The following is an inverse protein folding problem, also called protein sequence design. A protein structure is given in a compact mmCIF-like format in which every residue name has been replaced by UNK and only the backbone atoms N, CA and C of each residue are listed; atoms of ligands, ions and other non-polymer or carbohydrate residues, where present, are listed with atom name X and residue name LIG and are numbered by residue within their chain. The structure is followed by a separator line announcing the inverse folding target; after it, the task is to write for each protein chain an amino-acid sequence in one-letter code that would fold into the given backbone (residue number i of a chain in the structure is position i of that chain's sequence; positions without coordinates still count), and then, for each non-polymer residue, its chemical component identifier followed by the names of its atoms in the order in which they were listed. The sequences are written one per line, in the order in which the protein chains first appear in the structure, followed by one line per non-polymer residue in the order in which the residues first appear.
data_IF_490625056011
#
_entry.id   IF_490625056011
#
_cell.length_a   1.000
_cell.length_b   1.000
_cell.length_c   1.000
_cell.angle_alpha   90.00
_cell.angle_beta   90.00
_cell.angle_gamma   90.00
#
_symmetry.space_group_name_H-M   'P 1'
#
loop_
_entity.id
_entity.type
_entity.pdbx_description
1 polymer ?
#
# COMPACT_ATOMS: atom_id res chain seq x y z
N UNK A 1 30.64 41.61 27.02
CA UNK A 1 29.41 41.24 25.92
C UNK A 1 29.64 40.03 25.04
N UNK A 2 30.96 40.55 24.47
CA UNK A 2 31.14 39.79 22.77
C UNK A 2 31.46 38.19 23.22
N UNK A 3 31.81 37.66 24.43
CA UNK A 3 31.96 36.44 24.79
C UNK A 3 30.67 35.76 25.13
N UNK A 4 29.55 36.37 25.34
CA UNK A 4 27.71 36.04 25.54
C UNK A 4 27.49 35.46 24.74
N UNK A 5 27.31 36.74 23.49
CA UNK A 5 26.78 35.87 21.79
C UNK A 5 27.51 35.23 21.25
N UNK A 6 28.74 34.41 21.76
CA UNK A 6 29.42 33.87 21.13
C UNK A 6 29.10 32.14 21.96
N UNK A 7 28.74 32.11 23.15
CA UNK A 7 27.79 31.51 23.29
C UNK A 7 26.49 30.96 23.00
N UNK A 8 25.88 32.49 23.11
CA UNK A 8 24.18 32.10 22.38
C UNK A 8 24.59 31.51 20.83
N UNK A 9 24.97 31.53 20.33
CA UNK A 9 25.69 31.19 18.36
C UNK A 9 25.85 29.65 18.74
N UNK A 10 26.33 29.39 19.34
CA UNK A 10 27.08 27.83 19.52
C UNK A 10 25.82 27.00 20.28
N UNK A 11 25.07 27.79 20.60
CA UNK A 11 23.77 26.66 21.51
C UNK A 11 22.38 26.84 20.38
N UNK A 12 22.90 28.08 19.25
CA UNK A 12 21.90 27.77 18.34
C UNK A 12 22.12 26.81 17.17
N UNK A 13 23.34 26.77 16.88
CA UNK A 13 24.06 25.68 16.10
C UNK A 13 23.94 24.62 16.54
N UNK A 14 24.04 24.19 18.08
CA UNK A 14 24.01 22.95 18.80
C UNK A 14 22.32 22.52 18.64
N UNK A 15 21.83 23.62 18.69
CA UNK A 15 19.94 23.73 18.50
C UNK A 15 19.17 23.50 16.98
N UNK A 16 20.21 23.55 16.07
CA UNK A 16 20.31 22.84 15.24
C UNK A 16 20.66 21.48 15.39
N UNK A 17 20.05 20.97 16.16
CA UNK A 17 20.14 19.63 16.81
C UNK A 17 20.06 18.82 15.35
N UNK A 18 20.55 17.75 15.47
CA UNK A 18 20.23 16.46 14.61
C UNK A 18 19.31 15.88 14.10
N UNK A 19 18.92 17.13 13.07
CA UNK A 19 17.44 16.43 12.61
C UNK A 19 17.27 15.35 12.51
N UNK A 20 16.62 14.41 13.37
CA UNK A 20 17.06 12.88 13.09
C UNK A 20 16.40 12.66 12.00
N UNK A 21 16.82 12.14 11.11
CA UNK A 21 16.76 11.70 9.60
C UNK A 21 15.92 10.20 10.03
N UNK A 22 14.99 10.49 9.07
CA UNK A 22 14.22 8.91 8.70
C UNK A 22 15.52 7.30 8.62
N UNK A 23 14.79 6.60 9.28
CA UNK A 23 16.02 4.97 9.37
C UNK A 23 14.91 4.27 9.07
N UNK A 24 13.45 4.45 9.08
CA UNK A 24 12.63 2.94 8.93
C UNK A 24 11.49 3.87 7.95
N UNK A 25 11.22 2.81 7.04
CA UNK A 25 9.84 2.90 6.23
C UNK A 25 8.92 2.24 6.62
N UNK A 26 8.24 2.69 6.89
CA UNK A 26 6.35 1.76 6.81
C UNK A 26 5.44 1.70 6.31
N UNK A 27 5.42 0.49 5.42
CA UNK A 27 4.56 0.78 4.14
C UNK A 27 2.80 -0.20 4.60
N UNK A 28 2.00 0.72 4.71
CA UNK A 28 0.90 -0.45 4.83
C UNK A 28 -0.27 -0.76 3.53
N UNK A 29 -0.48 -1.84 3.84
CA UNK A 29 -1.95 -1.93 2.82
C UNK A 29 -2.82 -1.25 3.65
N UNK A 30 -4.22 -1.56 2.60
CA UNK A 30 -5.38 -0.44 3.26
C UNK A 30 -6.71 -1.30 2.92
N UNK A 31 -6.70 -2.13 2.48
CA UNK A 31 -8.10 -2.96 2.76
C UNK A 31 -7.95 -3.79 3.72
N UNK A 32 -8.76 -4.35 4.76
CA UNK A 32 -8.94 -4.99 6.31
C UNK A 32 -7.83 -4.63 6.83
N UNK A 33 -6.44 -3.22 6.86
CA UNK A 33 -5.60 -3.03 7.05
C UNK A 33 -5.47 -1.75 7.37
N UNK A 34 -5.84 -0.53 6.75
CA UNK A 34 -5.97 1.15 7.64
C UNK A 34 -7.73 1.10 7.63
N UNK A 35 -8.58 0.41 6.53
CA UNK A 35 -9.79 0.83 6.66
C UNK A 35 -10.39 -0.61 5.83
N UNK A 36 -11.79 -0.81 6.50
CA UNK A 36 -12.89 -2.17 6.02
C UNK A 36 -13.14 -2.66 5.02
N UNK A 37 -11.99 -3.37 4.40
CA UNK A 37 -12.17 -4.70 3.07
C UNK A 37 -12.86 -5.04 2.73
N UNK A 38 -13.63 -6.14 3.00
CA UNK A 38 -14.77 -7.62 3.14
C UNK A 38 -15.75 -7.46 3.66
N UNK A 39 -16.61 -6.42 2.98
CA UNK A 39 -18.11 -6.46 3.55
C UNK A 39 -19.11 -6.88 2.76
N UNK A 40 -20.35 -7.01 2.73
CA UNK A 40 -21.26 -7.00 1.25
C UNK A 40 -20.89 -5.81 0.76
N UNK A 41 -21.15 -4.57 1.46
CA UNK A 41 -21.38 -3.11 1.23
C UNK A 41 -19.86 -2.54 0.28
N UNK A 42 -18.93 -2.98 0.86
CA UNK A 42 -17.46 -3.32 0.10
C UNK A 42 -17.42 -3.82 -1.37
N UNK A 43 -18.17 -5.01 -1.77
CA UNK A 43 -18.36 -5.94 -2.64
C UNK A 43 -19.62 -4.83 -4.07
N UNK A 44 -20.06 -4.23 -3.08
CA UNK A 44 -20.73 -3.24 -3.85
C UNK A 44 -20.72 -1.53 -3.91
N UNK A 45 -19.10 -1.48 -3.53
CA UNK A 45 -18.79 -0.50 -3.60
C UNK A 45 -18.31 0.32 -5.22
N UNK A 46 -18.18 1.65 -4.96
CA UNK A 46 -17.72 2.38 -5.86
C UNK A 46 -16.04 1.83 -6.44
N UNK A 47 -15.16 1.35 -5.67
CA UNK A 47 -13.89 0.73 -5.93
C UNK A 47 -14.48 -0.85 -7.36
N UNK A 48 -15.73 -1.69 -6.39
CA UNK A 48 -15.70 -3.17 -6.68
C UNK A 48 -16.26 -2.44 -8.63
N UNK A 49 -17.13 -1.31 -8.23
CA UNK A 49 -17.99 -1.16 -9.43
C UNK A 49 -16.98 -0.44 -10.68
N UNK A 50 -15.67 -0.03 -10.43
CA UNK A 50 -14.85 0.29 -11.20
C UNK A 50 -14.59 -0.63 -12.03
N UNK A 51 -13.79 -1.82 -11.15
CA UNK A 51 -13.49 -3.16 -12.34
C UNK A 51 -15.02 -3.61 -13.38
N UNK A 52 -16.04 -3.42 -13.20
CA UNK A 52 -16.85 -4.07 -14.19
C UNK A 52 -17.40 -3.19 -15.28
N UNK A 53 -17.10 -1.50 -14.91
CA UNK A 53 -17.20 -0.54 -16.07
C UNK A 53 -15.95 -0.56 -16.89
N UNK A 54 -14.79 -0.42 -15.70
CA UNK A 54 -13.64 -0.36 -16.72
C UNK A 54 -12.92 -1.24 -17.98
N UNK A 55 -13.42 -2.71 -17.15
CA UNK A 55 -12.90 -3.90 -18.24
C UNK A 55 -14.15 -3.92 -19.39
N UNK A 56 -15.45 -3.38 -19.01
CA UNK A 56 -16.32 -3.28 -20.14
C UNK A 56 -15.84 -2.27 -20.98
N UNK A 57 -15.10 -1.52 -20.71
CA UNK A 57 -14.82 -0.35 -21.33
C UNK A 57 -13.82 -1.11 -22.57
N UNK A 58 -13.02 -1.50 -21.78
CA UNK A 58 -11.64 -1.93 -22.77
C UNK A 58 -11.43 -2.79 -23.76
N UNK A 59 -12.88 -3.72 -23.17
CA UNK A 59 -12.86 -5.24 -23.73
C UNK A 59 -14.06 -5.62 -24.14
N UNK A 60 -15.32 -4.73 -23.75
CA UNK A 60 -16.78 -5.28 -23.92
C UNK A 60 -17.11 -4.51 -24.31
N UNK A 61 -17.04 -3.78 -25.33
CA UNK A 61 -17.39 -3.07 -26.63
C UNK A 61 -18.47 -1.55 -25.79
N UNK A 62 -17.59 -1.44 -24.20
CA UNK A 62 -18.38 0.17 -23.70
C UNK A 62 -19.42 -0.95 -22.72
N UNK A 63 -20.11 -2.09 -22.61
CA UNK A 63 -21.00 -2.62 -21.98
C UNK A 63 -20.36 -3.07 -20.21
N UNK A 64 -20.38 -2.02 -19.53
CA UNK A 64 -20.16 -3.33 -18.22
C UNK A 64 -20.35 -4.66 -18.07
N UNK A 65 -19.29 -5.27 -17.64
CA UNK A 65 -19.13 -6.67 -16.93
C UNK A 65 -20.43 -7.14 -15.27
N UNK A 66 -20.03 -8.21 -14.62
CA UNK A 66 -20.27 -8.62 -14.04
C UNK A 66 -19.53 -8.10 -12.81
N UNK A 67 -20.04 -7.57 -11.34
CA UNK A 67 -19.10 -7.38 -10.27
C UNK A 67 -18.44 -8.22 -9.92
N UNK A 68 -17.20 -8.20 -9.56
CA UNK A 68 -15.89 -9.04 -9.34
C UNK A 68 -16.76 -10.32 -8.37
N UNK A 69 -17.44 -9.72 -7.21
CA UNK A 69 -18.21 -10.90 -6.47
C UNK A 69 -19.10 -11.71 -7.42
N UNK A 70 -19.66 -11.35 -8.34
CA UNK A 70 -20.61 -11.88 -9.20
C UNK A 70 -20.31 -12.84 -10.27
N UNK A 71 -18.46 -12.82 -10.50
CA UNK A 71 -18.01 -13.81 -11.74
C UNK A 71 -16.97 -13.99 -11.19
N UNK A 72 -16.20 -13.80 -10.44
CA UNK A 72 -14.56 -14.54 -9.64
C UNK A 72 -15.51 -14.59 -8.42
N UNK A 73 -14.83 -16.44 -8.25
CA UNK A 73 -14.79 -16.71 -6.52
C UNK A 73 -13.64 -15.96 -5.60
N UNK A 74 -14.27 -15.74 -4.33
CA UNK A 74 -13.81 -15.25 -3.64
C UNK A 74 -12.41 -15.42 -3.62
N UNK A 75 -11.51 -16.38 -3.42
CA UNK A 75 -9.97 -17.04 -3.65
C UNK A 75 -9.26 -16.30 -4.73
N UNK A 76 -9.94 -15.34 -5.88
CA UNK A 76 -9.81 -14.77 -6.62
C UNK A 76 -9.10 -13.57 -6.92
N UNK A 77 -9.87 -12.75 -6.01
CA UNK A 77 -10.00 -11.34 -5.69
C UNK A 77 -9.90 -11.06 -4.54
N UNK A 78 -9.99 -11.83 -3.15
CA UNK A 78 -9.20 -11.21 -1.72
C UNK A 78 -8.10 -11.55 -1.42
N UNK A 79 -6.95 -10.26 -1.39
CA UNK A 79 -5.78 -10.11 -1.28
C UNK A 79 -4.82 -10.26 -2.88
N UNK A 80 -5.52 -9.85 -3.80
CA UNK A 80 -4.91 -10.24 -5.20
C UNK A 80 -5.24 -8.45 -5.08
N UNK A 81 -3.90 -8.69 -6.34
CA UNK A 81 -4.07 -6.92 -7.06
C UNK A 81 -4.87 -6.70 -8.11
N UNK A 82 -5.16 -5.59 -7.81
CA UNK A 82 -6.47 -5.08 -9.09
C UNK A 82 -6.27 -5.29 -10.73
N UNK A 83 -4.51 -5.49 -10.82
CA UNK A 83 -4.40 -5.68 -12.30
C UNK A 83 -4.39 -7.21 -12.34
N UNK A 84 -4.60 -8.44 -11.53
CA UNK A 84 -4.73 -9.47 -11.45
C UNK A 84 -6.51 -9.58 -11.57
N UNK A 85 -7.51 -9.06 -10.65
CA UNK A 85 -8.56 -9.61 -10.60
C UNK A 85 -8.83 -8.60 -11.78
N UNK A 86 -8.64 -7.94 -12.80
CA UNK A 86 -9.03 -7.26 -14.18
C UNK A 86 -8.83 -8.27 -15.11
N UNK A 87 -7.93 -9.06 -14.63
CA UNK A 87 -7.32 -10.14 -15.91
C UNK A 87 -8.13 -11.15 -16.15
N UNK A 88 -8.18 -11.71 -14.42
CA UNK A 88 -9.58 -12.90 -14.48
C UNK A 88 -11.03 -12.45 -14.54
N UNK A 89 -10.89 -11.20 -14.44
CA UNK A 89 -12.52 -10.69 -14.91
C UNK A 89 -12.27 -10.74 -16.65
N UNK A 90 -11.73 -10.34 -16.95
CA UNK A 90 -11.81 -9.92 -18.41
C UNK A 90 -11.87 -11.54 -19.31
N UNK A 91 -11.16 -12.62 -18.37
CA UNK A 91 -11.31 -13.71 -19.01
C UNK A 91 -12.44 -14.49 -18.96
N UNK A 92 -13.14 -14.22 -17.67
CA UNK A 92 -14.31 -15.22 -17.35
C UNK A 92 -15.66 -14.60 -17.64
N UNK A 93 -15.36 -13.22 -17.98
CA UNK A 93 -16.65 -12.54 -18.41
C UNK A 93 -16.70 -11.91 -19.50
N UNK A 94 -16.04 -11.99 -20.60
CA UNK A 94 -15.74 -11.62 -21.69
C UNK A 94 -14.76 -12.58 -22.51
N UNK A 95 -14.09 -13.34 -22.03
CA UNK A 95 -13.71 -14.89 -22.86
C UNK A 95 -11.89 -14.35 -23.36
N UNK A 96 -11.83 -12.98 -22.44
CA UNK A 96 -10.60 -12.40 -23.38
C UNK A 96 -9.23 -13.36 -22.65
N UNK A 97 -7.98 -13.73 -23.39
CA UNK A 97 -6.59 -14.06 -22.73
C UNK A 97 -6.02 -13.53 -22.29
N UNK A 98 -5.66 -13.55 -20.77
CA UNK A 98 -4.39 -13.14 -20.06
C UNK A 98 -3.51 -12.19 -20.98
N UNK A 99 -2.76 -13.24 -21.75
CA UNK A 99 -2.08 -12.61 -23.06
C UNK A 99 -2.20 -11.21 -23.76
N UNK A 100 -3.64 -11.01 -24.22
CA UNK A 100 -4.06 -10.37 -24.87
C UNK A 100 -4.39 -9.14 -23.93
N UNK A 101 -4.99 -9.64 -22.66
CA UNK A 101 -5.77 -7.89 -21.63
C UNK A 101 -4.11 -7.38 -20.54
N UNK A 102 -3.17 -8.11 -20.64
CA UNK A 102 -2.34 -7.69 -19.82
C UNK A 102 -1.55 -6.64 -20.37
N UNK A 103 -1.63 -6.52 -21.82
CA UNK A 103 -0.98 -5.02 -22.14
C UNK A 103 -1.63 -4.20 -22.44
N UNK A 104 -3.09 -3.89 -22.08
CA UNK A 104 -4.15 -3.00 -21.97
C UNK A 104 -4.42 -2.75 -20.70
N UNK A 105 -3.91 -3.40 -19.83
CA UNK A 105 -3.97 -2.93 -18.20
C UNK A 105 -3.76 -1.16 -17.92
N UNK A 106 -2.74 -0.62 -18.75
CA UNK A 106 -2.85 1.09 -18.53
C UNK A 106 -4.40 1.64 -19.13
N UNK A 107 -4.80 1.09 -20.25
CA UNK A 107 -6.20 1.56 -20.36
C UNK A 107 -7.37 1.18 -19.62
N UNK A 108 -7.46 0.17 -19.03
CA UNK A 108 -7.88 -0.53 -17.46
C UNK A 108 -7.95 0.14 -16.22
N UNK A 109 -7.00 0.78 -16.56
CA UNK A 109 -6.66 1.41 -14.85
C UNK A 109 -7.09 3.36 -15.27
N UNK A 110 -6.71 3.40 -16.07
CA UNK A 110 -7.13 4.85 -16.91
C UNK A 110 -9.07 4.78 -16.66
N UNK A 111 -8.97 3.81 -17.32
CA UNK A 111 -10.68 2.99 -17.53
C UNK A 111 -10.88 3.48 -15.73
N UNK A 112 -10.58 2.76 -15.03
CA UNK A 112 -10.87 2.61 -13.37
C UNK A 112 -10.41 4.02 -12.65
N UNK A 113 -9.91 4.58 -13.07
CA UNK A 113 -9.48 6.12 -12.53
C UNK A 113 -11.09 7.39 -13.23
N UNK A 114 -11.19 6.84 -14.87
CA UNK A 114 -12.30 8.22 -14.87
C UNK A 114 -13.53 7.93 -14.32
N UNK A 115 -13.78 6.47 -13.68
CA UNK A 115 -15.25 5.87 -13.13
C UNK A 115 -15.24 6.26 -11.87
N UNK A 116 -14.37 7.19 -11.17
CA UNK A 116 -14.49 7.11 -9.83
C UNK A 116 -14.11 8.89 -9.70
N UNK A 117 -13.43 9.19 -10.30
CA UNK A 117 -12.98 10.88 -10.13
C UNK A 117 -13.92 11.77 -9.90
N UNK A 118 -15.43 11.67 -10.87
CA UNK A 118 -16.42 12.56 -10.49
C UNK A 118 -17.57 11.93 -9.41
N UNK A 119 -16.88 10.80 -8.42
CA UNK A 119 -17.95 10.29 -7.18
C UNK A 119 -17.27 11.49 -5.78
N UNK A 120 -18.59 11.84 -5.41
CA UNK A 120 -17.93 12.60 -4.10
C UNK A 120 -17.06 11.87 -3.25
N UNK A 121 -16.71 12.31 -2.26
CA UNK A 121 -16.22 12.34 -1.27
C UNK A 121 -16.88 11.36 -0.31
N UNK A 122 -18.01 11.74 0.21
CA UNK A 122 -19.23 11.00 1.31
C UNK A 122 -19.23 9.42 0.36
N UNK A 123 -19.95 10.02 -0.96
CA UNK A 123 -20.40 8.66 -1.47
C UNK A 123 -19.46 7.42 -2.07
N UNK A 124 -18.37 8.27 -2.03
CA UNK A 124 -16.91 7.25 -2.16
C UNK A 124 -16.48 6.46 -0.80
N UNK A 125 -16.84 6.93 0.26
CA UNK A 125 -16.75 6.30 1.62
C UNK A 125 -17.89 5.28 2.05
N UNK A 126 -18.67 5.41 1.15
CA UNK A 126 -19.90 4.23 1.84
C UNK A 126 -19.59 2.86 2.03
N UNK A 127 -19.44 2.81 3.22
CA UNK A 127 -19.03 1.19 3.71
C UNK A 127 -17.53 1.01 4.05
N UNK A 128 -16.82 2.14 3.76
CA UNK A 128 -15.41 2.06 3.92
C UNK A 128 -15.08 3.34 5.19
N UNK A 129 -14.56 2.71 6.64
CA UNK A 129 -14.16 3.52 7.57
C UNK A 129 -12.99 3.09 8.14
N UNK A 130 -12.23 3.71 9.05
CA UNK A 130 -10.97 3.76 9.41
C UNK A 130 -11.21 2.47 10.62
N UNK A 131 -10.27 1.54 10.02
CA UNK A 131 -10.10 0.42 11.16
C UNK A 131 -10.14 0.75 12.85
N UNK A 132 -10.26 0.37 14.27
CA UNK A 132 -9.83 0.79 15.35
C UNK A 132 -8.40 0.82 15.50
N UNK A 133 -7.83 1.87 16.26
CA UNK A 133 -6.24 1.94 16.11
C UNK A 133 -6.04 2.87 15.06
N UNK A 134 -6.10 3.20 14.02
CA UNK A 134 -5.76 3.46 12.76
C UNK A 134 -5.41 5.17 12.83
N UNK A 135 -6.42 5.80 13.58
CA UNK A 135 -6.64 7.42 13.19
C UNK A 135 -5.62 7.86 14.20
N UNK A 136 -5.33 6.87 15.28
CA UNK A 136 -4.60 7.28 16.71
C UNK A 136 -3.10 6.61 15.97
N UNK A 137 -2.33 5.81 15.69
CA UNK A 137 -1.77 5.22 15.33
C UNK A 137 -0.93 6.10 13.91
N UNK A 138 -1.16 6.47 13.31
CA UNK A 138 -1.15 7.21 11.94
C UNK A 138 -0.76 8.39 12.54
N UNK A 139 -1.90 9.32 13.24
CA UNK A 139 -1.35 10.69 14.09
C UNK A 139 -0.04 10.69 14.91
N UNK A 140 -0.24 9.28 15.61
CA UNK A 140 1.50 9.46 16.32
C UNK A 140 2.49 8.98 15.13
N UNK A 141 2.89 8.75 14.05
CA UNK A 141 3.68 8.23 13.05
C UNK A 141 4.17 9.49 12.53
N UNK A 142 2.91 10.18 12.21
CA UNK A 142 3.10 11.93 11.53
C UNK A 142 4.34 12.67 12.41
N UNK A 143 4.11 12.16 13.43
CA UNK A 143 4.76 13.33 14.69
C UNK A 143 5.82 12.63 14.94
N UNK A 144 6.51 11.23 14.45
CA UNK A 144 7.97 10.97 14.29
C UNK A 144 9.27 11.08 13.60
N UNK A 145 9.90 11.78 13.47
CA UNK A 145 10.48 12.20 12.32
C UNK A 145 11.69 11.34 11.62
N UNK A 146 11.68 10.01 12.77
CA UNK A 146 12.66 9.03 12.26
C UNK A 146 11.64 7.55 11.15
N UNK A 147 10.16 7.96 11.08
CA UNK A 147 10.10 7.05 9.93
C UNK A 147 9.26 7.80 9.08
N UNK A 148 9.40 7.28 7.61
CA UNK A 148 8.74 7.57 6.51
C UNK A 148 7.57 6.64 6.40
N UNK A 149 5.79 7.27 6.04
CA UNK A 149 4.91 6.48 5.71
C UNK A 149 4.38 6.26 4.71
N UNK A 150 4.42 5.31 3.82
CA UNK A 150 3.66 5.26 2.67
C UNK A 150 2.70 4.42 2.33
N UNK A 151 1.96 3.86 1.47
CA UNK A 151 1.04 2.01 1.15
C UNK A 151 1.83 1.62 0.10
N UNK A 152 1.21 0.40 0.14
CA UNK A 152 1.82 -0.55 -0.52
C UNK A 152 0.37 -1.28 -0.63
N UNK A 153 -0.50 -1.28 -1.96
CA UNK A 153 -1.26 -2.17 -2.05
C UNK A 153 -2.08 -2.32 -3.06
N UNK A 154 -2.62 -3.60 -3.33
CA UNK A 154 -2.81 -3.70 -4.35
C UNK A 154 -4.27 -2.98 -5.40
N UNK A 155 -4.38 -2.03 -4.69
CA UNK A 155 -5.44 -1.12 -5.55
C UNK A 155 -4.42 -0.68 -6.52
N UNK A 156 -5.39 0.25 -7.86
CA UNK A 156 -4.61 0.98 -8.59
C UNK A 156 -4.33 2.26 -7.59
N UNK A 157 -3.49 3.13 -7.92
CA UNK A 157 -3.46 4.28 -7.19
C UNK A 157 -3.87 5.39 -6.36
N UNK A 158 -4.74 5.36 -7.88
CA UNK A 158 -6.19 6.55 -8.05
C UNK A 158 -7.07 6.14 -6.74
N UNK A 159 -7.35 4.70 -6.58
CA UNK A 159 -8.42 4.18 -5.68
C UNK A 159 -7.63 4.55 -4.54
N UNK A 160 -6.71 3.75 -4.30
CA UNK A 160 -6.33 4.01 -2.74
C UNK A 160 -5.90 5.68 -2.59
N UNK A 161 -6.13 6.93 -3.26
CA UNK A 161 -5.81 7.70 -3.09
C UNK A 161 -7.19 8.79 -2.82
N UNK A 162 -8.33 8.04 -3.45
CA UNK A 162 -9.49 8.19 -3.08
C UNK A 162 -10.04 7.67 -1.69
N UNK A 163 -9.83 6.28 -1.10
CA UNK A 163 -9.76 5.83 0.17
C UNK A 163 -9.22 6.76 1.05
N UNK A 164 -8.07 7.14 0.94
CA UNK A 164 -7.35 8.07 1.97
C UNK A 164 -7.71 8.99 1.80
N UNK A 165 -8.29 10.16 0.74
CA UNK A 165 -8.71 11.14 1.22
C UNK A 165 -10.09 11.27 1.67
N UNK A 166 -11.28 10.26 1.22
CA UNK A 166 -12.32 9.53 1.89
C UNK A 166 -12.83 9.54 2.99
N UNK A 167 -11.84 9.29 3.74
CA UNK A 167 -11.77 8.45 5.57
C UNK A 167 -11.04 9.75 5.91
N UNK A 168 -10.47 10.83 5.51
CA UNK A 168 -9.88 11.49 6.16
C UNK A 168 -8.59 10.92 6.91
N UNK A 169 -8.24 9.77 6.31
CA UNK A 169 -6.68 9.26 6.47
C UNK A 169 -5.53 10.57 6.05
N UNK A 170 -5.57 10.76 5.33
CA UNK A 170 -4.80 11.87 4.37
C UNK A 170 -4.63 13.00 5.05
N UNK A 171 -5.76 13.63 5.46
CA UNK A 171 -5.42 15.18 6.73
C UNK A 171 -4.92 14.58 7.59
N UNK A 172 -4.36 13.45 8.20
CA UNK A 172 -3.57 13.10 9.11
C UNK A 172 -2.08 13.37 9.47
N UNK A 173 -1.59 13.61 8.16
CA UNK A 173 -0.53 13.53 7.21
C UNK A 173 0.89 12.75 7.79
N UNK A 174 0.34 11.86 8.00
CA UNK A 174 1.06 10.59 8.43
C UNK A 174 1.60 10.07 7.12
N UNK A 175 1.27 10.61 5.95
CA UNK A 175 1.55 9.49 4.27
C UNK A 175 3.00 10.34 3.77
N UNK A 176 4.15 9.92 3.70
CA UNK A 176 5.04 11.01 3.16
C UNK A 176 4.80 11.11 1.73
N UNK A 177 4.87 12.94 1.13
CA UNK A 177 5.05 13.03 -0.46
C UNK A 177 5.30 12.12 -1.16
N UNK A 178 5.00 12.39 -2.62
CA UNK A 178 4.81 11.38 -3.23
C UNK A 178 6.87 11.71 -3.73
N UNK A 179 7.30 10.42 -4.46
CA UNK A 179 8.36 10.57 -5.47
C UNK A 179 8.41 10.91 -6.48
N UNK A 180 8.89 12.18 -6.95
CA UNK A 180 8.77 13.20 -8.10
C UNK A 180 8.51 11.90 -9.40
N UNK A 181 9.31 11.12 -9.55
CA UNK A 181 8.76 10.07 -11.25
C UNK A 181 7.48 9.73 -10.59
N UNK A 182 7.18 9.47 -9.61
CA UNK A 182 5.28 8.86 -9.29
C UNK A 182 4.64 9.71 -9.62
N UNK A 183 4.87 10.96 -9.82
CA UNK A 183 3.68 12.10 -10.18
C UNK A 183 4.33 12.39 -11.50
N UNK A 184 5.49 12.41 -12.64
CA UNK A 184 5.94 12.95 -13.84
C UNK A 184 5.34 11.63 -14.41
N UNK A 185 5.03 10.23 -14.37
CA UNK A 185 4.51 9.26 -15.12
C UNK A 185 2.92 9.03 -15.66
N UNK A 186 2.43 10.54 -15.87
CA UNK A 186 1.85 11.11 -16.58
C UNK A 186 0.04 10.66 -16.63
N UNK A 187 -0.12 9.54 -15.49
CA UNK A 187 -1.21 8.98 -14.91
C UNK A 187 -2.03 9.85 -14.00
N UNK A 188 -1.59 10.90 -13.43
CA UNK A 188 -2.16 11.79 -12.78
C UNK A 188 -2.47 12.92 -13.09
N UNK A 189 -4.00 13.23 -12.86
CA UNK A 189 -4.42 15.08 -13.35
C UNK A 189 -4.12 15.23 -12.23
N UNK A 190 -3.55 16.91 -12.77
CA UNK A 190 -3.53 17.76 -12.03
C UNK A 190 -3.95 18.05 -10.48
N UNK A 191 -5.23 17.89 -10.74
CA UNK A 191 -6.03 17.65 -9.78
C UNK A 191 -6.16 16.91 -8.27
N UNK A 192 -5.21 15.69 -8.71
CA UNK A 192 -5.35 14.60 -7.82
C UNK A 192 -3.74 14.65 -7.40
N UNK A 193 -2.72 15.42 -7.93
CA UNK A 193 -1.47 15.66 -7.61
C UNK A 193 -1.48 16.25 -6.35
N UNK A 194 -2.56 17.05 -5.34
CA UNK A 194 -2.63 17.01 -3.94
C UNK A 194 -3.00 16.50 -2.90
N UNK A 195 -3.65 15.13 -3.58
CA UNK A 195 -3.70 13.52 -2.83
C UNK A 195 -2.48 12.87 -2.96
N UNK A 196 -1.46 13.63 -3.38
CA UNK A 196 -0.16 12.42 -4.32
C UNK A 196 0.14 12.09 -2.39
N UNK A 197 1.05 11.06 -2.21
CA UNK A 197 1.71 10.55 -1.15
C UNK A 197 2.63 9.11 -1.39
N UNK A 198 3.67 8.83 -1.36
CA UNK A 198 4.49 7.72 -1.54
C UNK A 198 4.08 6.43 -1.49
N UNK A 199 4.34 5.26 -2.74
CA UNK A 199 3.76 4.25 -2.21
C UNK A 199 4.05 3.17 -3.38
N UNK A 200 3.70 2.53 -3.51
CA UNK A 200 3.90 1.00 -4.22
C UNK A 200 2.21 0.44 -5.19
N UNK A 201 1.83 0.83 -5.98
CA UNK A 201 0.26 0.75 -6.30
C UNK A 201 0.05 -0.67 -6.83
N UNK A 202 -1.26 -1.33 -7.15
CA UNK A 202 -1.71 -2.11 -8.08
C UNK A 202 -1.25 -1.54 -9.87
N UNK A 203 -1.32 -0.21 -9.64
CA UNK A 203 -0.90 0.61 -11.72
C UNK A 203 0.80 0.07 -11.79
N UNK A 204 1.16 0.26 -10.87
CA UNK A 204 2.97 0.47 -10.29
C UNK A 204 3.22 -0.90 -11.51
N UNK A 205 2.57 -2.38 -11.33
CA UNK A 205 3.37 -3.43 -11.52
C UNK A 205 1.96 -4.71 -11.40
N UNK A 206 1.74 -5.64 -12.82
CA UNK A 206 0.93 -6.56 -12.60
C UNK A 206 1.76 -7.95 -13.50
N UNK A 207 2.30 -8.93 -13.19
CA UNK A 207 3.08 -9.88 -14.23
C UNK A 207 2.25 -10.66 -15.27
N UNK A 208 1.07 -10.02 -15.08
CA UNK A 208 -0.05 -10.68 -16.26
C UNK A 208 -0.48 -12.75 -16.26
N UNK A 209 0.06 -12.96 -15.34
CA UNK A 209 0.37 -14.28 -15.17
C UNK A 209 -1.08 -14.66 -14.12
N UNK A 210 -2.08 -14.93 -14.04
CA UNK A 210 -3.26 -15.54 -13.71
C UNK A 210 -3.04 -16.69 -13.51
N UNK A 211 -2.76 -17.60 -13.56
CA UNK A 211 -2.64 -18.73 -13.46
C UNK A 211 -1.63 -19.53 -12.56
N UNK A 212 -0.48 -18.56 -12.05
CA UNK A 212 0.16 -18.91 -11.41
C UNK A 212 -0.31 -18.01 -9.77
N UNK A 213 -0.62 -18.70 -8.81
CA UNK A 213 -1.23 -18.71 -7.44
C UNK A 213 -0.33 -17.99 -6.90
N UNK A 214 1.40 -18.21 -7.27
CA UNK A 214 1.95 -16.82 -6.20
C UNK A 214 2.37 -16.13 -6.62
N UNK A 215 1.71 -15.22 -8.04
CA UNK A 215 1.63 -14.02 -8.44
C UNK A 215 1.08 -12.84 -7.59
N UNK A 216 0.38 -13.37 -6.56
CA UNK A 216 -0.45 -12.27 -5.73
C UNK A 216 0.46 -11.69 -4.95
N UNK A 217 1.35 -12.65 -4.03
CA UNK A 217 2.31 -11.98 -3.12
C UNK A 217 3.19 -11.59 -3.81
N UNK A 218 4.06 -12.02 -5.29
CA UNK A 218 5.19 -11.84 -5.91
C UNK A 218 5.07 -10.56 -6.65
N UNK A 219 3.73 -9.91 -7.13
CA UNK A 219 3.41 -8.13 -7.39
C UNK A 219 3.51 -7.87 -6.55
N UNK A 220 2.63 -8.18 -4.93
CA UNK A 220 2.80 -6.96 -4.16
C UNK A 220 4.30 -7.12 -3.51
N UNK A 221 4.98 -8.07 -3.61
CA UNK A 221 6.30 -8.02 -3.56
C UNK A 221 7.25 -7.00 -4.40
N UNK A 222 6.92 -6.91 -5.54
CA UNK A 222 7.33 -5.97 -6.64
C UNK A 222 7.09 -4.16 -6.37
N UNK A 223 5.71 -4.21 -5.45
CA UNK A 223 5.36 -2.83 -5.10
C UNK A 223 5.93 -2.32 -4.03
N UNK A 224 6.21 -3.37 -3.11
CA UNK A 224 6.56 -3.14 -1.51
C UNK A 224 8.39 -2.67 -2.34
N UNK A 225 8.70 -3.24 -3.27
CA UNK A 225 10.36 -2.78 -3.76
C UNK A 225 10.14 -1.63 -4.88
N UNK A 226 9.79 -1.27 -5.21
CA UNK A 226 9.38 0.37 -5.73
C UNK A 226 9.01 1.23 -4.74
N UNK A 227 8.13 0.90 -3.51
CA UNK A 227 8.26 1.86 -2.87
C UNK A 227 9.06 1.87 -1.82
N UNK A 228 9.99 1.18 -1.95
CA UNK A 228 11.31 1.04 -1.18
C UNK A 228 12.61 1.99 -2.13
N UNK A 229 12.34 1.98 -3.20
CA UNK A 229 13.21 2.75 -4.15
C UNK A 229 12.67 4.33 -4.11
N UNK A 230 11.78 4.48 -4.11
CA UNK A 230 11.04 6.02 -3.98
C UNK A 230 11.38 6.58 -2.88
N UNK A 231 11.08 6.01 -1.93
CA UNK A 231 11.40 6.22 -0.49
C UNK A 231 13.03 6.63 -0.51
N UNK A 232 13.97 5.81 -0.54
CA UNK A 232 15.31 5.92 -0.85
C UNK A 232 15.73 7.17 -1.46
N UNK A 233 14.98 7.08 -2.62
CA UNK A 233 15.59 8.29 -3.29
C UNK A 233 15.45 9.72 -2.68
N UNK A 234 14.27 9.89 -1.80
CA UNK A 234 13.77 10.74 -1.32
C UNK A 234 14.76 11.31 -0.07
N UNK A 235 14.87 9.64 0.72
CA UNK A 235 15.36 9.33 2.17
C UNK A 235 16.63 8.43 2.23
N UNK A 236 17.99 9.30 1.68
CA UNK A 236 18.86 7.80 1.55
C UNK A 236 19.38 7.46 2.84
N UNK A 237 19.06 7.86 4.20
CA UNK A 237 19.22 7.48 5.63
C UNK A 237 18.43 6.39 6.20
N UNK A 238 17.60 5.74 5.12
CA UNK A 238 16.73 4.73 5.48
C UNK A 238 17.01 3.50 5.36
N UNK A 239 17.39 2.87 6.32
CA UNK A 239 18.10 1.33 6.78
C UNK A 239 16.90 0.04 6.47
N UNK A 240 15.54 0.40 7.47
CA UNK A 240 15.26 -0.36 7.52
C UNK A 240 13.79 -0.43 6.97
N UNK A 241 12.64 -1.33 6.18
CA UNK A 241 11.48 -1.37 5.99
C UNK A 241 10.75 -2.46 6.99
N UNK A 242 9.50 -2.00 7.56
CA UNK A 242 8.03 -2.76 7.80
C UNK A 242 7.29 -2.45 6.80
N UNK A 243 6.45 -3.46 6.64
CA UNK A 243 5.05 -3.84 5.73
C UNK A 243 4.29 -4.34 6.32
N UNK A 244 2.97 -3.63 6.33
CA UNK A 244 2.22 -4.14 7.48
C UNK A 244 0.62 -4.71 6.24
N UNK A 245 0.19 -5.19 6.80
CA UNK A 245 -1.13 -5.83 5.96
C UNK A 245 -1.52 -7.09 6.48
N UNK A 246 -2.52 -7.49 6.19
CA UNK A 246 -3.83 -8.25 6.92
C UNK A 246 -3.77 -9.79 5.98
N UNK A 247 -3.26 -9.96 4.94
CA UNK A 247 -3.51 -10.94 3.91
C UNK A 247 -2.04 -12.06 4.00
N UNK A 248 -2.46 -13.53 3.47
CA UNK A 248 -1.26 -14.24 3.02
C UNK A 248 -0.38 -13.23 2.34
N UNK A 249 -0.83 -12.75 1.13
CA UNK A 249 0.04 -11.97 0.30
C UNK A 249 0.86 -10.92 0.76
N UNK A 250 0.76 -10.13 2.13
CA UNK A 250 1.14 -9.24 2.48
C UNK A 250 2.25 -9.69 3.06
N UNK A 251 2.12 -11.01 3.98
CA UNK A 251 3.07 -11.81 4.93
C UNK A 251 4.05 -12.31 3.69
N UNK A 252 3.45 -13.09 2.76
CA UNK A 252 4.48 -13.53 2.26
C UNK A 252 5.30 -12.51 1.27
N UNK A 253 4.68 -11.36 0.60
CA UNK A 253 5.40 -10.42 -0.31
C UNK A 253 6.86 -9.98 0.83
N UNK A 254 6.61 -9.45 1.75
CA UNK A 254 7.49 -8.84 3.04
C UNK A 254 8.26 -9.89 3.13
N UNK A 255 7.99 -11.52 3.21
CA UNK A 255 9.24 -12.18 3.59
C UNK A 255 10.17 -12.76 2.00
N UNK A 256 9.51 -12.50 1.48
CA UNK A 256 10.24 -12.98 -0.36
C UNK A 256 10.87 -11.22 -0.55
N UNK A 257 10.93 -10.13 0.03
CA UNK A 257 11.58 -8.73 -0.19
C UNK A 257 12.77 -9.84 0.81
N UNK A 258 12.64 -9.97 1.85
CA UNK A 258 13.29 -10.01 3.27
C UNK A 258 14.71 -11.57 3.00
N UNK A 259 13.78 -12.56 1.93
CA UNK A 259 14.66 -13.80 2.41
C UNK A 259 15.10 -14.63 0.41
N UNK A 260 14.64 -13.66 -0.22
CA UNK A 260 14.82 -14.03 -1.47
C UNK A 260 14.81 -13.35 -2.69
N UNK A 261 15.23 -12.10 -2.22
CA UNK A 261 16.04 -11.10 -3.14
C UNK A 261 15.29 -9.86 -3.97
N UNK A 262 14.15 -10.03 -3.60
CA UNK A 262 13.18 -9.11 -3.85
C UNK A 262 13.98 -7.50 -4.48
N UNK A 263 14.79 -7.24 -3.27
CA UNK A 263 15.23 -5.67 -2.90
C UNK A 263 16.73 -6.26 -3.05
N UNK A 264 17.27 -7.22 -3.90
CA UNK A 264 18.88 -7.14 -3.60
C UNK A 264 19.56 -6.16 -4.33
N UNK A 265 20.44 -6.07 -3.42
CA UNK A 265 21.39 -5.20 -4.44
C UNK A 265 22.04 -3.99 -2.92
N UNK A 266 23.25 -3.11 -3.31
CA UNK A 266 23.71 -1.96 -2.39
C UNK A 266 22.59 -1.45 -1.74
N UNK A 267 21.57 -1.11 -2.36
CA UNK A 267 20.54 -0.60 -1.82
C UNK A 267 18.97 -1.24 -1.26
N UNK A 268 19.26 -1.93 -0.85
CA UNK A 268 18.22 -2.98 0.08
C UNK A 268 18.50 -2.53 1.34
N UNK A 269 16.81 -2.77 1.88
CA UNK A 269 16.76 -2.58 3.40
C UNK A 269 18.29 -3.71 4.39
N UNK A 270 19.08 -2.72 5.48
CA UNK A 270 19.65 -3.99 6.08
C UNK A 270 18.56 -5.09 6.67
N UNK A 271 17.40 -4.61 7.30
CA UNK A 271 15.76 -5.72 7.55
C UNK A 271 15.05 -5.14 7.16
N UNK A 272 14.44 -6.47 7.03
CA UNK A 272 12.29 -6.80 6.44
C UNK A 272 11.87 -6.65 7.33
N UNK A 273 10.61 -5.74 8.08
CA UNK A 273 10.39 -5.80 9.26
C UNK A 273 8.91 -6.50 8.48
N UNK A 274 7.73 -7.18 9.04
CA UNK A 274 6.31 -6.83 8.82
C UNK A 274 5.40 -7.49 9.83
N UNK A 275 4.50 -6.53 9.88
CA UNK A 275 3.28 -6.66 10.80
C UNK A 275 1.96 -6.91 10.65
N UNK A 276 1.87 -8.18 10.24
CA UNK A 276 0.24 -8.75 10.21
C UNK A 276 -0.88 -8.81 11.19
N UNK A 277 -1.52 -7.98 10.37
CA UNK A 277 -2.67 -7.82 11.73
C UNK A 277 -3.50 -8.47 11.21
N UNK A 278 -4.53 -8.97 11.88
CA UNK A 278 -5.79 -9.65 12.46
C UNK A 278 -6.80 -9.37 12.19
N UNK A 279 -7.37 -7.89 11.68
CA UNK A 279 -8.27 -7.54 11.24
C UNK A 279 -9.15 -8.08 9.73
N UNK A 280 -8.09 -8.67 9.36
CA UNK A 280 -8.60 -9.14 8.05
C UNK A 280 -9.58 -9.93 8.33
N UNK A 281 -9.70 -11.32 6.90
CA UNK A 281 -10.27 -12.60 6.94
C UNK A 281 -9.69 -13.83 7.54
N UNK A 282 -8.78 -13.77 7.18
CA UNK A 282 -7.28 -14.27 8.20
C UNK A 282 -6.88 -14.90 9.73
N UNK A 283 -7.08 -15.98 10.07
CA UNK A 283 -6.91 -15.87 11.43
C UNK A 283 -5.26 -15.59 11.53
N UNK A 284 -5.18 -14.90 12.96
CA UNK A 284 -3.79 -14.60 13.66
C UNK A 284 -2.39 -15.66 13.43
N UNK A 285 -3.05 -16.78 13.91
CA UNK A 285 -2.25 -17.44 14.07
C UNK A 285 -1.87 -18.43 12.24
N UNK A 286 -2.62 -18.07 11.53
CA UNK A 286 -2.55 -18.28 9.94
C UNK A 286 -1.51 -17.63 9.52
N UNK A 287 -1.59 -16.65 9.95
CA UNK A 287 -0.52 -15.51 9.50
C UNK A 287 0.86 -15.30 9.69
N UNK A 288 0.85 -16.08 11.37
CA UNK A 288 2.21 -15.86 12.06
C UNK A 288 3.03 -17.45 11.85
N UNK A 289 2.12 -18.39 11.02
CA UNK A 289 2.78 -19.89 10.17
C UNK A 289 3.24 -19.53 8.97
N UNK A 290 3.08 -18.42 8.27
CA UNK A 290 3.40 -18.36 7.05
C UNK A 290 4.51 -17.05 7.16
N UNK A 291 4.50 -16.25 8.16
CA UNK A 291 5.21 -15.40 8.34
C UNK A 291 6.59 -16.07 8.79
N UNK A 292 6.78 -17.35 9.46
CA UNK A 292 7.62 -18.09 10.76
C UNK A 292 8.82 -17.16 11.46
N UNK A 293 9.63 -17.77 11.87
CA UNK A 293 11.01 -17.32 12.95
C UNK A 293 11.19 -15.88 12.26
N UNK A 294 11.43 -15.35 13.42
CA UNK A 294 12.58 -14.11 13.21
C UNK A 294 13.82 -14.30 12.57
N UNK A 295 14.61 -13.80 11.46
CA UNK A 295 16.36 -14.26 11.40
C UNK A 295 16.47 -12.62 11.58
N UNK A 296 17.73 -13.28 12.86
CA UNK A 296 18.37 -11.88 13.00
C UNK A 296 19.15 -11.05 12.39
N UNK A 297 19.06 -10.06 12.10
CA UNK A 297 19.59 -8.60 11.16
C UNK A 297 19.29 -8.97 9.82
N UNK A 298 17.83 -9.52 9.34
CA UNK A 298 17.42 -10.41 8.07
C UNK A 298 15.69 -9.60 8.05
N UNK A 299 14.68 -10.63 9.10
CA UNK A 299 13.48 -10.43 9.17
C UNK A 299 13.09 -10.66 10.37
N UNK A 300 12.29 -9.56 10.46
CA UNK A 300 11.27 -9.24 11.98
C UNK A 300 9.93 -9.52 12.16
N UNK A 301 9.20 -10.55 11.61
CA UNK A 301 7.95 -10.24 11.81
C UNK A 301 6.89 -10.34 13.12
N UNK A 302 5.68 -10.13 12.95
CA UNK A 302 4.93 -9.59 14.11
C UNK A 302 3.84 -9.76 13.63
N UNK A 303 2.89 -10.30 14.23
CA UNK A 303 1.42 -10.77 14.34
C UNK A 303 0.56 -10.25 15.44
N UNK A 304 -0.37 -9.47 15.22
CA UNK A 304 -1.16 -8.37 16.04
C UNK A 304 -2.07 -9.01 15.76
N UNK A 305 -3.04 -9.36 16.69
CA UNK A 305 -4.29 -9.92 16.41
C UNK A 305 -5.75 -8.48 16.29
N UNK A 306 -5.25 -7.62 17.49
CA UNK A 306 -5.65 -6.52 16.96
C UNK A 306 -5.76 -5.31 16.27
N UNK A 307 -4.65 -5.99 15.16
CA UNK A 307 -4.07 -4.95 14.35
C UNK A 307 -3.50 -3.55 14.75
N UNK A 308 -3.85 -2.59 13.91
CA UNK A 308 -3.08 -1.20 14.86
C UNK A 308 -3.82 -0.46 16.26
N UNK A 309 -4.70 -1.38 16.99
CA UNK A 309 -5.16 -1.43 18.50
C UNK A 309 -4.42 -1.60 19.27
N UNK A 310 -3.22 -2.35 18.29
CA UNK A 310 -2.41 -3.29 19.27
C UNK A 310 -1.35 -2.02 20.02
N UNK A 311 -0.96 -1.70 21.13
CA UNK A 311 0.11 -0.79 21.58
C UNK A 311 1.49 -1.44 20.93
N UNK A 312 1.93 -2.62 20.97
CA UNK A 312 3.00 -3.32 20.28
C UNK A 312 3.15 -2.53 19.30
N UNK A 313 2.30 -1.86 18.22
CA UNK A 313 2.39 -1.58 17.04
C UNK A 313 3.42 -0.73 17.16
N UNK A 314 3.71 0.61 17.95
CA UNK A 314 4.59 1.58 17.56
C UNK A 314 6.01 0.73 18.42
N UNK A 315 5.97 0.24 19.27
CA UNK A 315 7.27 -0.43 19.64
C UNK A 315 7.82 -1.35 18.57
N UNK A 316 7.11 -2.10 17.37
CA UNK A 316 8.06 -2.65 16.84
C UNK A 316 7.96 -2.04 15.42
N UNK A 317 7.24 -0.83 15.28
CA UNK A 317 7.66 0.64 14.35
C UNK A 317 9.35 1.04 14.55
N UNK A 318 9.22 1.62 15.93
CA UNK A 318 10.17 1.74 16.72
C UNK A 318 11.40 1.51 17.13
N UNK A 319 11.81 0.02 16.39
CA UNK A 319 13.15 -0.82 16.56
C UNK A 319 13.93 -0.79 15.61
N UNK A 320 15.05 -0.40 16.21
CA UNK A 320 16.47 0.04 15.70
C UNK A 320 16.58 1.36 15.21
N UNK A 321 15.65 2.21 16.28
CA UNK A 321 15.76 3.89 16.00
C UNK A 321 15.89 4.49 17.50
#
# INVERSE_FOLDING_TARGET
MRALARRCAALLVLKRGLALSPRTLITFDVDSTLVKGSSAQAEASAHARSFAVATGAVFGDGAPTGLPAAVLDAAEYHGSTDGLIALRLARKALGVAPADAAPRLPEVFAAMYDSVAGVDDEAFAVGIEPLPGVVVTLTALASDPRVVCGLVTGNVEAIARKKMRATGLLALGALAPPDPEQVAGGGLAAAEAESAFLGGFGSDFCSGDIDDADRNHLDRGEQIAIAWRRARRAHPSLERLVHVGDAPADVLAARACALEGLLDGDDGPGVVGCVAVGTGKYAPEHLADLAGDAVDGVWDPVVLADGLADLRFLAVARRGI
#
